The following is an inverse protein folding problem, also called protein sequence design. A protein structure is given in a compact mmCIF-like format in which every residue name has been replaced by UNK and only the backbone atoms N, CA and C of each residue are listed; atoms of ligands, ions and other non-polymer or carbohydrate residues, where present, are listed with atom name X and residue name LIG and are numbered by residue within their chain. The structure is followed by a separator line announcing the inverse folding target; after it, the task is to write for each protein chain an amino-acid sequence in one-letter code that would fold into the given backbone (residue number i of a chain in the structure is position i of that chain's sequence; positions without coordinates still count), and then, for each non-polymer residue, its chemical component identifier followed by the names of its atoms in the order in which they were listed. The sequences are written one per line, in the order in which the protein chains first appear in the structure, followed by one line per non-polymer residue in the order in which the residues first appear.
data_IF_482016177976
#
_entry.id   IF_482016177976
#
_cell.length_a   1.000
_cell.length_b   1.000
_cell.length_c   1.000
_cell.angle_alpha   90.00
_cell.angle_beta   90.00
_cell.angle_gamma   90.00
#
_symmetry.space_group_name_H-M   'P 1'
#
loop_
_entity.id
_entity.type
_entity.pdbx_description
1 polymer ?
#
# COMPACT_ATOMS: atom_id res chain seq x y z
N UNK A 1 -14.64 -56.16 0.44
CA UNK A 1 -14.48 -55.20 1.21
C UNK A 1 -13.27 -53.90 0.64
N UNK A 2 -14.02 -52.62 0.20
CA UNK A 2 -13.72 -51.27 -0.19
C UNK A 2 -14.10 -50.51 0.73
N UNK A 3 -12.60 -49.97 1.93
CA UNK A 3 -13.01 -48.80 2.73
C UNK A 3 -12.70 -47.42 1.62
N UNK A 4 -13.68 -46.92 1.57
CA UNK A 4 -14.03 -45.19 1.54
C UNK A 4 -13.47 -44.36 2.49
N UNK A 5 -12.06 -44.07 2.09
CA UNK A 5 -11.58 -42.04 3.03
C UNK A 5 -12.61 -41.55 2.67
N UNK A 6 -13.38 -41.20 3.38
CA UNK A 6 -13.99 -39.27 3.61
C UNK A 6 -12.82 -38.33 4.21
N UNK A 7 -12.07 -37.35 3.33
CA UNK A 7 -11.48 -36.52 3.63
C UNK A 7 -12.53 -35.38 3.65
N UNK A 8 -12.56 -34.87 5.13
CA UNK A 8 -13.69 -33.96 5.51
C UNK A 8 -12.82 -32.64 5.36
N UNK A 9 -13.45 -31.63 4.61
CA UNK A 9 -12.34 -30.20 4.03
C UNK A 9 -13.70 -29.34 5.42
N UNK A 10 -12.80 -29.23 6.19
CA UNK A 10 -13.46 -28.48 7.42
C UNK A 10 -13.11 -26.99 6.61
N UNK A 11 -13.92 -26.43 6.12
CA UNK A 11 -14.24 -24.76 5.82
C UNK A 11 -14.46 -24.27 7.07
N UNK A 12 -13.41 -23.24 7.29
CA UNK A 12 -13.53 -21.82 8.80
C UNK A 12 -14.21 -21.08 8.06
N UNK A 13 -15.66 -20.89 8.17
CA UNK A 13 -16.19 -19.86 7.96
C UNK A 13 -16.06 -18.68 7.98
N UNK A 14 -15.43 -18.57 9.01
CA UNK A 14 -14.99 -17.26 9.56
C UNK A 14 -13.63 -16.25 8.25
N UNK A 15 -12.57 -16.78 7.63
CA UNK A 15 -11.68 -17.00 6.80
C UNK A 15 -12.25 -15.83 5.80
N UNK A 16 -13.33 -16.48 5.57
CA UNK A 16 -13.96 -16.80 3.31
C UNK A 16 -15.18 -15.15 3.87
N UNK A 17 -15.29 -14.73 5.09
CA UNK A 17 -16.10 -13.65 5.64
C UNK A 17 -15.52 -12.57 5.60
N UNK A 18 -14.42 -12.44 5.87
CA UNK A 18 -13.19 -11.26 6.40
C UNK A 18 -12.52 -11.45 4.97
N UNK A 19 -11.76 -11.60 4.28
CA UNK A 19 -11.85 -11.61 2.88
C UNK A 19 -12.81 -11.12 1.84
N UNK A 20 -14.38 -11.27 2.06
CA UNK A 20 -15.32 -10.51 1.35
C UNK A 20 -15.75 -9.50 1.79
N UNK A 21 -15.23 -9.37 2.97
CA UNK A 21 -15.90 -7.85 3.71
C UNK A 21 -14.77 -6.60 3.66
N UNK A 22 -13.87 -8.08 3.05
CA UNK A 22 -12.20 -6.63 2.90
C UNK A 22 -12.27 -6.14 1.43
N UNK A 23 -12.53 -7.56 0.43
CA UNK A 23 -12.99 -7.26 -0.97
C UNK A 23 -13.90 -6.30 -1.37
N UNK A 24 -15.55 -5.99 -0.32
CA UNK A 24 -16.32 -5.60 -0.96
C UNK A 24 -16.01 -4.22 -0.11
N UNK A 25 -15.64 -3.57 0.88
CA UNK A 25 -14.91 -2.35 0.96
C UNK A 25 -13.82 -1.51 -0.10
N UNK A 26 -12.83 -2.86 -0.12
CA UNK A 26 -12.39 -2.12 -1.34
C UNK A 26 -12.74 -2.23 -2.79
N UNK A 27 -13.69 -2.78 -3.04
CA UNK A 27 -15.00 -2.34 -4.09
C UNK A 27 -15.21 -0.74 -3.99
N UNK A 28 -15.85 -0.78 -2.90
CA UNK A 28 -16.85 0.40 -3.27
C UNK A 28 -15.70 1.84 -2.74
N UNK A 29 -14.73 1.53 -2.26
CA UNK A 29 -13.64 2.56 -2.08
C UNK A 29 -12.76 2.70 -3.57
N UNK A 30 -12.98 1.73 -4.87
CA UNK A 30 -12.74 1.82 -6.19
C UNK A 30 -13.49 2.69 -6.79
N UNK A 31 -14.95 2.54 -6.55
CA UNK A 31 -16.18 3.29 -7.05
C UNK A 31 -16.08 5.01 -6.62
N UNK A 32 -15.53 5.30 -5.46
CA UNK A 32 -15.65 6.67 -4.73
C UNK A 32 -14.52 7.42 -5.91
N UNK A 33 -13.43 6.63 -6.37
CA UNK A 33 -11.81 6.92 -6.80
C UNK A 33 -12.48 7.28 -8.32
N UNK A 34 -13.15 6.30 -8.97
CA UNK A 34 -13.17 6.43 -10.07
C UNK A 34 -14.90 7.34 -10.38
N UNK A 35 -15.57 7.75 -9.55
CA UNK A 35 -16.66 8.96 -9.76
C UNK A 35 -16.25 10.32 -9.36
N UNK A 36 -14.78 10.15 -9.07
CA UNK A 36 -14.17 11.68 -8.89
C UNK A 36 -13.51 12.15 -10.70
N UNK A 37 -13.98 11.48 -11.47
CA UNK A 37 -13.73 11.57 -13.07
C UNK A 37 -14.75 12.28 -13.78
N UNK A 38 -16.00 12.13 -12.94
CA UNK A 38 -17.02 12.76 -14.18
C UNK A 38 -17.46 14.36 -14.22
N UNK A 39 -16.73 14.97 -13.07
CA UNK A 39 -16.86 16.14 -13.26
C UNK A 39 -15.62 17.22 -13.47
N UNK A 40 -14.66 16.71 -13.83
CA UNK A 40 -13.26 17.52 -14.58
C UNK A 40 -13.37 17.48 -16.15
N UNK A 41 -14.59 17.73 -16.59
CA UNK A 41 -14.47 18.23 -18.09
C UNK A 41 -15.22 19.35 -18.05
N UNK A 42 -14.80 20.76 -17.76
CA UNK A 42 -15.37 22.05 -18.10
C UNK A 42 -13.99 22.82 -17.60
N UNK A 43 -12.93 23.51 -17.86
CA UNK A 43 -12.26 24.64 -17.65
C UNK A 43 -10.63 24.82 -18.08
N UNK A 44 -10.38 25.09 -19.11
CA UNK A 44 -8.78 25.29 -18.89
C UNK A 44 -7.56 24.01 -19.23
N UNK A 45 -7.17 24.23 -20.65
CA UNK A 45 -5.83 23.22 -21.02
C UNK A 45 -4.79 23.35 -19.87
N UNK A 46 -4.17 21.92 -19.44
CA UNK A 46 -2.70 21.80 -18.91
C UNK A 46 -2.27 20.66 -19.98
N UNK A 47 -1.11 21.01 -20.20
CA UNK A 47 -0.12 20.69 -20.86
C UNK A 47 0.31 19.26 -20.35
N UNK A 48 0.29 18.53 -21.85
CA UNK A 48 1.21 17.38 -22.03
C UNK A 48 2.48 17.67 -21.51
N UNK A 49 3.50 16.93 -20.78
CA UNK A 49 4.74 16.32 -20.80
C UNK A 49 5.32 16.85 -19.00
N UNK A 50 4.66 17.09 -18.22
CA UNK A 50 5.44 16.94 -16.89
C UNK A 50 5.21 16.00 -16.19
N UNK A 51 5.61 15.32 -15.59
CA UNK A 51 5.03 14.34 -14.68
C UNK A 51 4.44 15.17 -13.38
N UNK A 52 3.49 14.63 -12.29
CA UNK A 52 3.45 15.68 -11.41
C UNK A 52 4.39 15.28 -10.04
N UNK A 53 5.17 16.14 -9.35
CA UNK A 53 5.97 15.85 -8.54
C UNK A 53 5.59 14.70 -7.38
N UNK A 54 4.04 14.70 -7.03
CA UNK A 54 4.00 13.33 -6.01
C UNK A 54 3.81 11.86 -6.72
N UNK A 55 3.46 11.98 -8.07
CA UNK A 55 3.45 10.87 -8.18
C UNK A 55 4.77 10.42 -9.22
N UNK A 56 5.76 11.27 -8.90
CA UNK A 56 7.10 10.78 -9.36
C UNK A 56 8.18 10.30 -8.53
N UNK A 57 7.41 10.59 -7.32
CA UNK A 57 7.62 9.86 -6.04
C UNK A 57 7.46 8.63 -6.15
N UNK A 58 6.75 7.90 -6.34
CA UNK A 58 5.90 6.23 -6.23
C UNK A 58 6.67 6.15 -7.64
N UNK A 59 6.80 6.96 -8.57
CA UNK A 59 7.36 6.01 -9.96
C UNK A 59 9.16 5.40 -9.38
N UNK A 60 9.78 6.76 -8.86
CA UNK A 60 11.13 6.55 -8.19
C UNK A 60 11.35 5.41 -6.98
N UNK A 61 9.95 5.34 -6.31
CA UNK A 61 9.91 3.79 -5.21
C UNK A 61 9.78 2.83 -6.14
N UNK A 62 8.95 2.51 -7.33
CA UNK A 62 8.86 2.03 -8.23
C UNK A 62 10.21 1.06 -8.81
N UNK A 63 10.29 2.34 -9.60
CA UNK A 63 12.07 1.73 -10.77
C UNK A 63 13.26 1.05 -9.48
N UNK A 64 13.05 1.84 -8.10
CA UNK A 64 13.90 1.09 -7.27
C UNK A 64 13.80 -0.13 -7.07
N UNK A 65 12.76 -0.36 -6.68
CA UNK A 65 12.11 -2.03 -5.89
C UNK A 65 12.77 -2.74 -7.45
N UNK A 66 11.87 -2.36 -8.52
CA UNK A 66 12.91 -3.03 -9.60
C UNK A 66 13.81 -3.70 -9.80
N UNK A 67 14.86 -2.51 -9.47
CA UNK A 67 15.99 -3.10 -9.73
C UNK A 67 16.90 -4.12 -8.63
N UNK A 68 15.84 -4.27 -7.57
CA UNK A 68 16.22 -5.21 -6.49
C UNK A 68 16.26 -6.47 -6.50
N UNK A 69 17.17 -6.62 -6.61
CA UNK A 69 17.58 -8.43 -6.53
C UNK A 69 17.43 -8.99 -5.27
N UNK A 70 16.18 -9.98 -5.30
CA UNK A 70 15.39 -10.76 -4.42
C UNK A 70 16.29 -11.70 -3.39
N UNK A 71 16.09 -12.70 -3.18
CA UNK A 71 17.25 -13.70 -2.04
C UNK A 71 16.03 -14.61 -2.38
N UNK A 72 14.97 -15.28 -2.70
CA UNK A 72 13.78 -15.72 -2.43
C UNK A 72 13.40 -16.69 -1.07
N UNK A 73 13.63 -15.83 0.23
CA UNK A 73 13.14 -15.57 1.16
C UNK A 73 12.16 -14.82 1.81
N UNK A 74 10.77 -15.20 1.90
CA UNK A 74 10.39 -14.29 2.01
C UNK A 74 10.11 -13.00 2.83
N UNK A 75 10.56 -13.43 3.95
CA UNK A 75 10.96 -12.60 5.10
C UNK A 75 11.92 -11.53 4.59
N UNK A 76 13.07 -12.04 4.34
CA UNK A 76 14.01 -11.13 3.80
C UNK A 76 13.79 -10.77 2.87
N UNK A 77 12.61 -10.89 1.43
CA UNK A 77 12.25 -10.26 0.31
C UNK A 77 11.27 -9.50 1.04
N UNK A 78 10.89 -9.28 1.48
CA UNK A 78 9.43 -8.70 2.35
C UNK A 78 9.74 -7.68 3.23
N UNK A 79 10.72 -7.24 3.66
CA UNK A 79 11.60 -6.78 4.57
C UNK A 79 12.48 -5.93 3.97
N UNK A 80 13.30 -6.09 2.90
CA UNK A 80 13.92 -5.52 2.47
C UNK A 80 12.49 -4.47 1.23
N UNK A 81 12.13 -5.13 0.59
CA UNK A 81 11.63 -4.01 -0.49
C UNK A 81 9.94 -3.15 0.22
N UNK A 82 9.45 -3.57 1.54
CA UNK A 82 8.88 -3.06 2.48
C UNK A 82 8.87 -1.71 2.83
N UNK A 83 10.79 -2.04 3.50
CA UNK A 83 11.93 -0.84 4.04
C UNK A 83 11.99 0.21 2.64
N UNK A 84 12.32 -0.16 1.57
CA UNK A 84 12.87 0.36 0.02
C UNK A 84 11.59 1.13 -0.27
N UNK A 85 10.09 0.57 -0.09
CA UNK A 85 9.13 1.06 -0.59
C UNK A 85 8.36 2.04 0.18
N UNK A 86 8.65 1.93 1.82
CA UNK A 86 8.22 3.14 2.97
C UNK A 86 9.03 4.39 2.53
N UNK A 87 10.28 4.30 2.03
CA UNK A 87 10.74 5.59 1.77
C UNK A 87 10.04 6.51 0.80
N UNK A 88 9.39 6.55 -0.28
CA UNK A 88 8.26 6.80 -0.83
C UNK A 88 7.42 8.01 0.06
N UNK A 89 6.87 7.09 0.55
CA UNK A 89 5.51 7.74 2.16
C UNK A 89 6.43 9.13 2.53
N UNK A 90 7.62 8.53 3.02
CA UNK A 90 8.53 9.78 3.76
C UNK A 90 8.92 11.13 3.19
N UNK A 91 9.09 10.73 1.88
CA UNK A 91 9.27 11.60 0.61
C UNK A 91 8.29 12.86 0.40
N UNK A 92 6.64 12.05 0.52
CA UNK A 92 5.58 12.31 -0.23
C UNK A 92 5.14 13.39 1.32
N UNK A 93 5.69 13.04 2.23
CA UNK A 93 4.93 13.72 3.65
C UNK A 93 5.36 14.55 3.80
N UNK A 94 7.29 14.27 3.22
CA UNK A 94 7.85 15.66 3.66
C UNK A 94 7.79 17.11 2.51
N UNK A 95 7.06 16.85 1.18
CA UNK A 95 6.51 17.33 0.26
C UNK A 95 5.24 18.19 0.93
N UNK A 96 4.53 17.66 1.23
CA UNK A 96 3.17 17.67 2.11
C UNK A 96 3.38 18.78 3.07
N UNK A 97 4.31 18.54 4.23
CA UNK A 97 4.85 19.37 5.28
C UNK A 97 5.08 20.29 4.33
N UNK A 98 5.94 20.89 3.68
CA UNK A 98 6.51 21.69 3.10
C UNK A 98 5.61 22.83 2.35
N UNK A 99 4.59 21.96 1.02
CA UNK A 99 3.61 22.93 0.63
C UNK A 99 2.13 22.58 0.96
N UNK A 100 1.78 21.74 1.48
CA UNK A 100 0.03 21.94 1.86
C UNK A 100 -0.38 23.31 2.69
N UNK A 101 -1.45 23.53 1.88
CA UNK A 101 -2.35 24.81 2.71
C UNK A 101 -3.37 24.16 3.65
N UNK A 102 -3.53 22.49 4.22
CA UNK A 102 -4.61 22.45 4.77
C UNK A 102 -3.47 21.35 5.94
N UNK A 103 -4.04 22.36 7.40
CA UNK A 103 -3.40 22.02 8.65
C UNK A 103 -3.63 19.94 9.01
N UNK A 104 -5.15 19.63 8.00
CA UNK A 104 -5.56 18.56 8.69
C UNK A 104 -3.93 17.54 7.57
N UNK A 105 -4.08 18.08 6.47
CA UNK A 105 -3.30 16.88 5.86
C UNK A 105 -1.49 16.93 6.24
N UNK A 106 -1.11 18.25 6.51
CA UNK A 106 0.03 18.56 7.17
C UNK A 106 0.65 17.27 8.38
N UNK A 107 -1.19 17.73 8.92
CA UNK A 107 -1.04 16.79 10.54
C UNK A 107 -0.95 15.45 10.01
N UNK A 108 -1.95 14.61 8.82
CA UNK A 108 -2.01 13.53 8.97
C UNK A 108 -0.21 13.22 7.94
N UNK A 109 0.50 13.87 7.33
CA UNK A 109 1.40 13.75 6.70
C UNK A 109 3.24 13.80 7.21
N UNK A 110 2.62 14.37 8.99
CA UNK A 110 3.44 14.18 9.92
C UNK A 110 3.73 13.19 10.85
N UNK A 111 1.97 12.68 10.94
CA UNK A 111 2.07 11.27 11.85
C UNK A 111 2.39 9.99 10.71
N UNK A 112 2.00 10.20 9.46
CA UNK A 112 2.84 9.03 8.61
C UNK A 112 4.39 8.98 8.82
N UNK A 113 5.17 10.07 8.29
CA UNK A 113 6.36 10.22 8.33
C UNK A 113 7.03 9.49 9.52
N UNK A 114 6.69 10.06 10.56
CA UNK A 114 6.63 9.42 12.22
C UNK A 114 6.74 7.99 12.30
N UNK A 115 5.15 7.54 11.76
CA UNK A 115 5.25 6.24 11.81
C UNK A 115 6.02 4.85 10.62
N UNK A 116 6.18 5.69 9.37
CA UNK A 116 6.92 5.06 8.58
C UNK A 116 7.97 5.07 8.85
N UNK A 117 9.00 6.01 9.10
CA UNK A 117 10.52 5.92 9.73
C UNK A 117 10.62 4.62 10.85
N UNK A 118 9.90 4.56 12.16
CA UNK A 118 9.87 3.74 12.83
C UNK A 118 9.73 2.51 12.26
N UNK A 119 8.70 2.09 11.23
CA UNK A 119 8.24 1.00 10.35
C UNK A 119 9.48 0.42 9.95
N UNK A 120 10.25 1.40 9.02
CA UNK A 120 11.69 1.17 8.32
C UNK A 120 12.75 0.57 8.80
N UNK A 121 12.94 1.06 10.34
CA UNK A 121 13.52 0.71 11.35
C UNK A 121 13.53 -0.85 11.68
N UNK A 122 12.36 -0.94 12.22
CA UNK A 122 11.20 -2.35 12.58
C UNK A 122 11.78 -3.57 11.26
N UNK A 123 11.23 -3.35 9.96
CA UNK A 123 12.01 -3.93 8.95
C UNK A 123 13.33 -4.13 8.62
N UNK A 124 14.16 -3.24 8.99
CA UNK A 124 15.80 -3.47 8.77
C UNK A 124 16.27 -4.16 10.30
N UNK A 125 15.66 -4.26 11.07
CA UNK A 125 15.96 -5.19 12.18
C UNK A 125 15.42 -6.61 11.61
N UNK A 126 14.07 -6.75 11.47
CA UNK A 126 13.85 -8.00 11.25
C UNK A 126 14.81 -8.70 10.04
N UNK A 127 15.04 -7.68 8.96
CA UNK A 127 15.50 -8.43 7.89
C UNK A 127 17.31 -9.30 8.68
N UNK A 128 17.97 -8.32 9.21
CA UNK A 128 18.73 -9.08 9.88
C UNK A 128 18.68 -10.16 10.88
N UNK A 129 17.64 -10.57 11.47
CA UNK A 129 17.24 -11.34 12.38
C UNK A 129 16.94 -12.99 11.89
N UNK A 130 16.26 -12.53 10.48
CA UNK A 130 16.04 -13.60 9.60
C UNK A 130 17.75 -13.96 8.75
N UNK A 131 18.64 -13.40 9.12
CA UNK A 131 20.00 -13.34 8.88
C UNK A 131 20.91 -14.51 9.24
N UNK A 132 20.03 -15.01 10.37
CA UNK A 132 20.71 -16.07 11.09
C UNK A 132 19.96 -17.45 10.83
N UNK A 133 18.86 -17.37 10.49
CA UNK A 133 17.84 -18.65 10.03
C UNK A 133 17.93 -20.00 9.45
N UNK A 134 18.01 -20.47 9.49
CA UNK A 134 18.43 -21.82 9.34
C UNK A 134 16.81 -21.99 7.57
N UNK A 135 17.84 -23.12 6.37
CA UNK A 135 16.34 -23.08 5.27
C UNK A 135 15.05 -23.81 5.88
N UNK A 136 14.68 -24.61 7.13
CA UNK A 136 13.64 -25.17 7.78
C UNK A 136 12.70 -24.38 8.27
N UNK A 137 13.46 -23.42 8.70
CA UNK A 137 12.92 -22.12 9.35
C UNK A 137 12.01 -20.79 8.24
N UNK A 138 11.88 -21.33 7.36
CA UNK A 138 11.76 -19.85 6.09
C UNK A 138 10.15 -20.29 5.55
N UNK A 139 9.61 -19.41 5.55
CA UNK A 139 8.36 -20.05 4.80
C UNK A 139 8.61 -20.46 3.25
N UNK A 140 7.69 -20.96 2.84
CA UNK A 140 7.34 -21.22 1.68
C UNK A 140 7.71 -20.12 -0.19
N UNK A 141 8.25 -20.47 -0.44
CA UNK A 141 9.02 -19.02 -1.17
C UNK A 141 8.13 -18.48 -1.89
N UNK A 142 7.49 -17.51 -1.45
CA UNK A 142 6.81 -16.50 -2.32
C UNK A 142 7.38 -16.39 -3.63
N UNK A 143 7.19 -16.39 -4.49
CA UNK A 143 7.26 -16.38 -5.94
C UNK A 143 7.42 -14.86 -5.92
N UNK A 144 8.48 -14.36 -5.83
CA UNK A 144 9.43 -12.82 -6.01
C UNK A 144 7.58 -12.14 -7.45
N UNK A 145 7.32 -13.23 -8.35
CA UNK A 145 6.38 -12.45 -9.04
C UNK A 145 5.54 -11.98 -8.54
N UNK A 146 4.29 -12.19 -7.19
CA UNK A 146 3.30 -11.98 -6.68
C UNK A 146 3.33 -10.56 -5.95
N UNK A 147 4.60 -10.14 -5.37
CA UNK A 147 4.83 -8.74 -5.11
C UNK A 147 4.99 -7.85 -6.42
N UNK A 148 5.83 -8.07 -7.41
CA UNK A 148 5.56 -7.25 -8.12
C UNK A 148 4.19 -7.08 -9.03
N UNK A 149 3.20 -8.20 -8.98
CA UNK A 149 1.98 -7.92 -9.09
C UNK A 149 1.07 -6.73 -8.37
N UNK A 150 1.63 -6.49 -7.38
CA UNK A 150 0.99 -5.62 -6.63
C UNK A 150 1.47 -4.24 -6.50
N UNK A 151 2.72 -4.01 -7.08
CA UNK A 151 3.71 -2.84 -7.74
C UNK A 151 2.83 -2.46 -8.88
N UNK A 152 3.19 -3.29 -10.03
CA UNK A 152 2.29 -3.42 -11.55
C UNK A 152 0.55 -2.62 -11.12
N UNK A 153 0.16 -3.47 -10.46
CA UNK A 153 -1.10 -2.48 -9.94
C UNK A 153 -0.83 -1.07 -9.35
N UNK A 154 -0.48 -0.83 -8.71
CA UNK A 154 -0.01 0.41 -8.35
C UNK A 154 0.13 1.48 -9.93
N UNK A 155 0.97 1.13 -10.80
CA UNK A 155 1.53 2.05 -11.95
C UNK A 155 -0.04 2.32 -12.74
N UNK A 156 -0.81 0.64 -12.82
CA UNK A 156 -2.44 1.34 -13.63
C UNK A 156 -3.07 2.05 -12.39
N UNK A 157 -3.10 2.07 -11.56
CA UNK A 157 -3.77 3.21 -10.38
C UNK A 157 -3.37 4.77 -10.94
N UNK A 158 -1.92 4.39 -10.97
CA UNK A 158 -0.82 6.12 -11.26
C UNK A 158 -1.70 6.52 -12.38
N UNK A 159 -2.10 5.67 -13.27
CA UNK A 159 -2.27 5.71 -14.69
C UNK A 159 -3.59 6.49 -14.66
N UNK A 160 -4.86 5.93 -13.95
CA UNK A 160 -5.87 6.90 -13.49
C UNK A 160 -5.55 7.81 -13.16
N UNK A 161 -4.64 8.23 -12.08
CA UNK A 161 -4.59 9.43 -11.22
C UNK A 161 -4.53 10.53 -12.51
N UNK A 162 -4.96 11.88 -12.12
CA UNK A 162 -4.77 13.03 -12.40
C UNK A 162 -4.69 13.93 -11.57
N UNK A 163 -3.81 14.69 -11.93
CA UNK A 163 -3.72 15.96 -10.54
C UNK A 163 -5.15 16.82 -10.91
N UNK A 164 -5.28 17.26 -9.76
CA UNK A 164 -6.56 18.39 -9.54
C UNK A 164 -6.09 19.75 -9.30
N UNK A 165 -5.03 20.10 -8.66
CA UNK A 165 -4.24 21.30 -8.66
C UNK A 165 -4.30 21.78 -7.39
N UNK A 166 -4.85 21.25 -6.54
CA UNK A 166 -4.81 21.24 -4.67
C UNK A 166 -3.55 20.56 -4.22
N UNK A 167 -2.70 21.10 -3.99
CA UNK A 167 -1.30 20.29 -2.95
C UNK A 167 -1.68 19.06 -2.16
N UNK A 168 -2.97 19.21 -1.50
CA UNK A 168 -3.42 18.61 -0.46
C UNK A 168 -3.99 17.91 -1.32
N UNK A 169 -5.15 17.76 -2.32
CA UNK A 169 -5.94 16.54 -2.61
C UNK A 169 -5.23 15.57 -3.10
N UNK A 170 -4.00 16.22 -4.15
CA UNK A 170 -3.11 15.46 -5.30
C UNK A 170 -2.27 14.58 -3.91
N UNK A 171 -1.98 15.11 -2.91
CA UNK A 171 -1.00 14.29 -2.09
C UNK A 171 -2.23 13.19 -1.48
N UNK A 172 -3.27 13.57 -0.87
CA UNK A 172 -4.27 12.65 -0.48
C UNK A 172 -4.45 11.83 -1.85
N UNK A 173 -4.41 11.92 -2.68
CA UNK A 173 -4.78 10.86 -3.90
C UNK A 173 -3.87 9.65 -3.84
N UNK A 174 -2.41 10.57 -4.09
CA UNK A 174 -1.55 9.82 -3.99
C UNK A 174 -0.82 8.92 -2.93
N UNK A 175 -1.24 9.28 -1.49
CA UNK A 175 -1.16 8.51 -0.72
C UNK A 175 -2.05 7.88 -0.77
N UNK A 176 -3.04 7.81 -1.28
CA UNK A 176 -4.02 6.83 -1.17
C UNK A 176 -3.76 5.51 -1.99
N UNK A 177 -3.23 5.77 -3.00
CA UNK A 177 -3.03 4.55 -3.72
C UNK A 177 -1.37 4.32 -3.71
N UNK A 178 -0.71 5.02 -2.64
CA UNK A 178 0.48 4.47 -1.97
C UNK A 178 0.01 3.00 -0.92
N UNK A 179 -1.03 3.69 0.18
CA UNK A 179 -1.53 2.84 0.87
C UNK A 179 -1.64 1.49 0.61
N UNK A 180 -2.99 1.63 -0.12
CA UNK A 180 -3.46 0.77 -1.06
C UNK A 180 -2.41 -0.62 -1.70
N UNK A 181 -1.29 0.16 -2.41
CA UNK A 181 -0.25 -1.13 -2.40
C UNK A 181 0.68 -1.40 -1.66
N UNK A 182 0.93 -0.78 -0.45
CA UNK A 182 1.53 -1.30 0.60
C UNK A 182 0.09 -2.19 1.47
N UNK A 183 -0.71 -2.25 0.99
CA UNK A 183 -1.79 -3.12 1.71
C UNK A 183 -1.62 -3.91 0.81
N UNK A 184 -1.60 -4.45 -0.34
CA UNK A 184 -1.71 -5.42 -1.44
C UNK A 184 -0.29 -6.68 -1.11
N UNK A 185 1.30 -5.52 -0.68
CA UNK A 185 2.26 -5.81 -0.50
C UNK A 185 1.96 -6.94 0.96
N UNK A 186 1.30 -6.55 1.66
CA UNK A 186 1.51 -7.01 3.10
C UNK A 186 0.48 -8.29 2.92
N UNK A 187 -0.79 -7.97 1.92
CA UNK A 187 -1.93 -9.47 2.37
C UNK A 187 -0.93 -10.55 1.61
N UNK A 188 0.01 -10.37 0.15
CA UNK A 188 0.32 -11.11 -0.38
C UNK A 188 1.84 -11.87 0.14
N UNK A 189 1.86 -11.27 1.55
CA UNK A 189 3.15 -11.96 2.26
C UNK A 189 2.62 -12.61 3.90
N UNK A 190 1.20 -12.37 4.08
CA UNK A 190 0.56 -12.63 5.15
C UNK A 190 -0.05 -14.06 4.37
N UNK A 191 -0.17 -14.59 3.28
CA UNK A 191 -0.56 -15.38 2.40
C UNK A 191 0.81 -16.65 2.76
N UNK A 192 1.64 -16.13 3.15
CA UNK A 192 2.82 -17.01 2.54
C UNK A 192 4.22 -16.89 3.56
N UNK A 193 3.70 -16.71 5.04
CA UNK A 193 4.23 -15.87 5.75
C UNK A 193 4.84 -16.93 7.28
N UNK A 194 5.54 -17.46 7.67
CA UNK A 194 4.97 -18.23 8.96
C UNK A 194 5.76 -17.44 10.04
N UNK A 195 6.64 -16.20 10.08
CA UNK A 195 7.10 -15.36 10.88
C UNK A 195 6.03 -14.57 11.48
N UNK A 196 5.57 -15.04 13.07
CA UNK A 196 4.71 -14.01 13.66
C UNK A 196 4.99 -13.18 13.96
N UNK A 197 6.45 -12.72 14.21
CA UNK A 197 6.26 -11.11 14.60
C UNK A 197 6.03 -10.13 13.42
N UNK A 198 6.74 -10.53 12.06
CA UNK A 198 6.01 -10.39 10.75
C UNK A 198 4.91 -10.32 10.76
N UNK A 199 4.09 -11.15 10.36
CA UNK A 199 2.98 -11.24 10.03
C UNK A 199 2.14 -10.51 10.88
N UNK A 200 2.42 -10.03 12.24
CA UNK A 200 1.95 -9.04 13.38
C UNK A 200 2.18 -7.89 12.79
N UNK A 201 3.23 -7.25 12.09
CA UNK A 201 3.80 -6.49 11.63
C UNK A 201 3.10 -5.91 10.40
N UNK A 202 2.73 -6.57 9.51
CA UNK A 202 2.05 -6.58 8.26
C UNK A 202 0.71 -6.43 8.42
N UNK A 203 0.02 -7.03 9.53
CA UNK A 203 -1.55 -6.61 9.95
C UNK A 203 -1.94 -5.36 10.39
N UNK A 204 -0.67 -5.09 11.45
CA UNK A 204 -0.74 -3.80 11.93
C UNK A 204 -0.76 -2.75 10.65
N UNK A 205 -0.12 -2.91 9.35
CA UNK A 205 0.33 -1.80 8.76
C UNK A 205 -0.93 -2.14 7.80
N UNK A 206 -1.50 -2.77 7.78
CA UNK A 206 -3.01 -2.89 6.93
C UNK A 206 -4.11 -1.83 7.31
N UNK A 207 -4.24 -1.87 9.01
CA UNK A 207 -5.21 -1.42 9.79
C UNK A 207 -4.96 -0.01 9.57
N UNK A 208 -3.34 0.56 10.09
CA UNK A 208 -2.90 2.14 10.12
C UNK A 208 -3.43 2.23 8.66
N UNK A 209 -2.87 1.82 7.70
CA UNK A 209 -3.27 2.59 6.23
C UNK A 209 -4.74 2.76 5.85
N UNK A 210 -5.77 1.62 6.44
CA UNK A 210 -6.92 1.59 6.34
C UNK A 210 -7.39 3.09 7.06
N UNK A 211 -7.00 3.14 8.14
CA UNK A 211 -7.78 4.75 8.67
C UNK A 211 -7.27 5.87 7.99
N UNK A 212 -6.11 6.08 7.53
CA UNK A 212 -5.28 6.62 6.70
C UNK A 212 -6.07 7.20 5.69
N UNK A 213 -6.53 6.25 4.78
CA UNK A 213 -7.40 6.21 3.71
C UNK A 213 -8.40 6.60 3.96
N UNK A 214 -9.41 6.09 5.22
CA UNK A 214 -10.50 6.89 5.50
C UNK A 214 -10.77 8.45 6.02
N UNK A 215 -9.41 8.40 6.57
CA UNK A 215 -9.16 9.86 7.16
C UNK A 215 -9.40 11.12 5.55
N UNK A 216 -8.71 10.55 4.88
CA UNK A 216 -8.25 10.94 3.30
C UNK A 216 -9.57 11.20 2.75
N UNK A 217 -10.15 10.09 2.28
CA UNK A 217 -11.30 10.00 1.89
C UNK A 217 -12.62 11.06 2.29
N UNK A 218 -12.61 10.63 3.15
CA UNK A 218 -13.46 11.42 4.02
C UNK A 218 -13.54 13.65 3.88
N UNK A 219 -12.40 13.76 4.17
CA UNK A 219 -11.38 14.63 4.00
C UNK A 219 -11.24 15.28 2.73
N UNK A 220 -11.65 14.62 1.55
CA UNK A 220 -11.91 14.49 -0.05
C UNK A 220 -13.15 15.08 -0.07
N UNK A 221 -14.03 14.41 0.73
CA UNK A 221 -15.68 14.25 0.03
C UNK A 221 -16.09 15.48 0.58
N UNK A 222 -15.72 16.37 2.17
CA UNK A 222 -15.96 17.60 2.73
C UNK A 222 -15.98 18.32 1.71
N UNK A 223 -14.87 18.00 1.17
CA UNK A 223 -14.65 19.37 -0.13
C UNK A 223 -15.07 19.17 -1.35
N UNK A 224 -15.63 18.33 -1.86
CA UNK A 224 -16.02 18.42 -2.76
C UNK A 224 -17.93 18.81 -2.69
N UNK A 225 -18.42 19.36 -1.51
CA UNK A 225 -19.53 20.15 -0.90
C UNK A 225 -19.63 21.52 -0.79
N UNK A 226 -17.87 22.19 -1.43
CA UNK A 226 -18.20 23.28 -0.46
C UNK A 226 -17.73 24.35 -1.87
N UNK A 227 -17.91 23.71 -3.36
CA UNK A 227 -17.88 24.64 -4.47
C UNK A 227 -19.71 24.62 -4.84
#
# INVERSE_FOLDING_TARGET
MKTKVFISIMTVPGLVVLLFLILFNSQEKRDILLRGRAYATSGMGFSNSKEDELSGVLKDAFNKIKAMKLTNNPEVDYSSLMASFLQAAVSLSAKEIARGGDNTMKDLAKRTDKRIRSKINDFKRAKEKQASKTEKERGSGVTTSTFFTSLDLMHERLKSYSPAGSFDYDFASVLTIFHQTVNDLSQVFLENSIDSDLTKSAKKIIYENEQDIEQMLEWKAKRKFSE
#
